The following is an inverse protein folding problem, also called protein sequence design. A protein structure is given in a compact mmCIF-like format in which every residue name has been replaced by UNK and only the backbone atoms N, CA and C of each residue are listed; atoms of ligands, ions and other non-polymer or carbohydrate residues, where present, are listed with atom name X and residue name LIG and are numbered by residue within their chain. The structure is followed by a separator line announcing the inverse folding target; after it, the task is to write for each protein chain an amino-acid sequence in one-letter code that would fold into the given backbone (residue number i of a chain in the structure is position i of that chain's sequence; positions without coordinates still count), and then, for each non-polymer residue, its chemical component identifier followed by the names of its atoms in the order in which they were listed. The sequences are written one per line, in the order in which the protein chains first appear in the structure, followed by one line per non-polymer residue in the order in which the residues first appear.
data_IF_015748839330
#
_entry.id   IF_015748839330
#
_cell.length_a   1.000
_cell.length_b   1.000
_cell.length_c   1.000
_cell.angle_alpha   90.00
_cell.angle_beta   90.00
_cell.angle_gamma   90.00
#
_symmetry.space_group_name_H-M   'P 1'
#
loop_
_entity.id
_entity.type
_entity.pdbx_description
1 polymer ?
#
# COMPACT_ATOMS: atom_id res chain seq x y z
N UNK A 1 -14.45 75.23 -2.49
CA UNK A 1 -14.16 73.55 -2.91
C UNK A 1 -15.05 73.08 -2.24
N UNK A 2 -15.68 72.41 -2.87
CA UNK A 2 -17.06 71.44 -2.88
C UNK A 2 -16.88 70.27 -1.75
N UNK A 3 -16.97 69.96 -0.89
CA UNK A 3 -16.60 69.27 0.25
C UNK A 3 -17.48 68.03 0.09
N UNK A 4 -18.36 68.23 -0.61
CA UNK A 4 -19.12 66.99 -0.93
C UNK A 4 -19.14 65.99 -1.97
N UNK A 5 -18.26 66.93 -2.92
CA UNK A 5 -17.87 65.90 -4.55
C UNK A 5 -16.63 65.56 -3.71
N UNK A 6 -15.78 66.23 -3.09
CA UNK A 6 -14.15 65.36 -2.82
C UNK A 6 -14.78 64.38 -2.07
N UNK A 7 -15.57 64.09 -1.31
CA UNK A 7 -15.63 63.05 -0.07
C UNK A 7 -16.84 61.79 -1.37
N UNK A 8 -17.29 62.36 -2.09
CA UNK A 8 -17.98 61.35 -3.17
C UNK A 8 -17.06 60.62 -4.05
N UNK A 9 -15.67 61.06 -4.56
CA UNK A 9 -15.08 60.98 -5.48
C UNK A 9 -14.04 59.68 -3.98
N UNK A 10 -13.46 60.21 -3.14
CA UNK A 10 -12.66 59.27 -2.25
C UNK A 10 -13.67 58.07 -1.90
N UNK A 11 -15.22 58.01 -1.72
CA UNK A 11 -16.05 56.82 -1.54
C UNK A 11 -15.97 56.04 -2.73
N UNK A 12 -16.02 56.87 -3.78
CA UNK A 12 -16.06 55.78 -5.08
C UNK A 12 -14.90 55.19 -5.64
N UNK A 13 -13.63 56.11 -5.22
CA UNK A 13 -12.42 55.34 -5.35
C UNK A 13 -11.97 54.59 -4.12
N UNK A 14 -12.55 54.67 -3.04
CA UNK A 14 -12.09 52.89 -2.23
C UNK A 14 -13.41 52.20 -2.25
N UNK A 15 -14.75 52.12 -2.63
CA UNK A 15 -15.54 51.09 -3.17
C UNK A 15 -14.46 50.26 -4.60
N UNK A 16 -14.21 51.11 -5.56
CA UNK A 16 -13.90 50.55 -6.83
C UNK A 16 -12.64 49.75 -6.37
N UNK A 17 -11.23 50.05 -5.76
CA UNK A 17 -10.43 49.43 -5.14
C UNK A 17 -10.66 48.03 -4.05
N UNK A 18 -11.69 48.33 -3.40
CA UNK A 18 -12.53 46.99 -2.68
C UNK A 18 -13.19 45.74 -3.50
N UNK A 19 -13.81 46.28 -4.48
CA UNK A 19 -14.44 45.25 -4.98
C UNK A 19 -13.39 44.73 -6.21
N UNK A 20 -12.44 45.57 -7.17
CA UNK A 20 -11.56 45.10 -7.57
C UNK A 20 -10.43 43.51 -6.56
N UNK A 21 -9.85 44.05 -5.64
CA UNK A 21 -9.39 43.06 -4.36
C UNK A 21 -10.61 42.21 -4.33
N UNK A 22 -11.65 42.22 -4.03
CA UNK A 22 -12.80 41.24 -3.84
C UNK A 22 -13.22 40.75 -4.64
N UNK A 23 -13.16 41.23 -6.21
CA UNK A 23 -13.35 39.87 -7.30
C UNK A 23 -11.87 39.00 -7.49
N UNK A 24 -10.99 39.49 -7.35
CA UNK A 24 -9.72 38.98 -7.92
C UNK A 24 -9.16 37.85 -6.41
N UNK A 25 -9.49 38.32 -4.72
CA UNK A 25 -9.72 37.19 -3.99
C UNK A 25 -10.56 35.79 -4.31
N UNK A 26 -12.41 36.32 -4.80
CA UNK A 26 -12.77 35.62 -5.53
C UNK A 26 -12.49 34.55 -6.01
N UNK A 27 -11.93 35.06 -7.62
CA UNK A 27 -11.58 34.21 -9.09
C UNK A 27 -10.31 33.37 -7.98
N UNK A 28 -9.45 34.02 -7.18
CA UNK A 28 -8.34 33.59 -6.84
C UNK A 28 -9.09 31.77 -5.96
N UNK A 29 -10.35 31.91 -5.35
CA UNK A 29 -10.21 31.18 -3.80
C UNK A 29 -10.98 30.29 -4.53
N UNK A 30 -11.90 30.56 -5.83
CA UNK A 30 -12.67 29.50 -6.92
C UNK A 30 -11.58 28.34 -7.14
N UNK A 31 -10.34 28.70 -7.82
CA UNK A 31 -9.25 28.31 -8.40
C UNK A 31 -8.76 27.10 -7.71
N UNK A 32 -8.54 27.78 -6.66
CA UNK A 32 -7.93 27.22 -5.18
C UNK A 32 -8.95 25.83 -5.17
N UNK A 33 -10.18 26.30 -4.91
CA UNK A 33 -11.27 24.88 -4.45
C UNK A 33 -11.40 23.97 -5.42
N UNK A 34 -11.23 24.19 -7.05
CA UNK A 34 -11.16 23.46 -7.59
C UNK A 34 -10.49 22.18 -7.90
N UNK A 35 -8.76 22.73 -7.99
CA UNK A 35 -7.41 22.05 -7.93
C UNK A 35 -7.90 21.10 -6.48
N UNK A 36 -8.50 22.03 -5.74
CA UNK A 36 -8.58 20.71 -4.01
C UNK A 36 -9.14 19.51 -4.79
N UNK A 37 -10.50 19.62 -5.03
CA UNK A 37 -11.55 18.60 -5.84
C UNK A 37 -10.64 17.85 -6.95
N UNK A 38 -9.94 18.43 -7.26
CA UNK A 38 -8.98 17.14 -8.56
C UNK A 38 -7.81 16.73 -7.51
N UNK A 39 -7.32 16.85 -6.83
CA UNK A 39 -6.27 16.67 -5.78
C UNK A 39 -6.71 15.31 -5.28
N UNK A 40 -8.19 15.98 -4.22
CA UNK A 40 -8.92 14.74 -3.88
C UNK A 40 -9.10 13.69 -4.82
N UNK A 41 -9.84 14.03 -5.58
CA UNK A 41 -10.23 12.67 -6.95
C UNK A 41 -8.97 11.94 -7.04
N UNK A 42 -7.88 12.54 -6.93
CA UNK A 42 -6.79 11.83 -8.05
C UNK A 42 -6.38 11.00 -6.70
N UNK A 43 -5.94 11.12 -5.57
CA UNK A 43 -5.68 10.78 -4.20
C UNK A 43 -6.60 9.71 -4.27
N UNK A 44 -7.96 9.66 -4.54
CA UNK A 44 -8.97 8.47 -4.16
C UNK A 44 -8.93 7.50 -4.90
N UNK A 45 -8.99 7.49 -6.55
CA UNK A 45 -8.39 6.97 -7.35
C UNK A 45 -6.88 6.33 -6.82
N UNK A 46 -5.88 6.84 -6.57
CA UNK A 46 -4.51 6.33 -6.36
C UNK A 46 -4.44 5.16 -5.17
N UNK A 47 -5.83 5.95 -4.33
CA UNK A 47 -5.54 5.02 -2.57
C UNK A 47 -6.86 3.51 -3.56
N UNK A 48 -7.64 3.49 -4.35
CA UNK A 48 -8.11 2.52 -4.50
C UNK A 48 -7.27 1.75 -5.36
N UNK A 49 -6.68 2.14 -6.68
CA UNK A 49 -5.80 1.41 -7.25
C UNK A 49 -4.68 0.54 -5.90
N UNK A 50 -4.25 1.59 -5.49
CA UNK A 50 -3.26 0.74 -4.50
C UNK A 50 -4.11 -0.12 -3.77
N UNK A 51 -5.02 -0.02 -2.88
CA UNK A 51 -5.68 -0.87 -1.97
C UNK A 51 -5.97 -2.40 -3.06
N UNK A 52 -6.34 -2.32 -4.54
CA UNK A 52 -6.69 -3.40 -4.98
C UNK A 52 -5.24 -4.27 -5.37
N UNK A 53 -3.86 -3.61 -5.48
CA UNK A 53 -2.76 -4.08 -5.65
C UNK A 53 -2.55 -4.39 -4.57
N UNK A 54 -2.51 -3.87 -3.35
CA UNK A 54 -2.32 -4.76 -2.07
C UNK A 54 -2.91 -5.61 -1.73
N UNK A 55 -3.79 -6.20 -2.23
CA UNK A 55 -4.85 -7.17 -1.61
C UNK A 55 -4.54 -8.72 -2.63
N UNK A 56 -3.83 -8.34 -4.29
CA UNK A 56 -3.45 -8.94 -4.88
C UNK A 56 -2.35 -9.32 -4.14
N UNK A 57 -1.75 -8.83 -4.11
CA UNK A 57 0.20 -9.15 -3.71
C UNK A 57 -0.04 -10.01 -2.71
N UNK A 58 -0.23 -9.20 -1.78
CA UNK A 58 -0.55 -9.70 -0.10
C UNK A 58 -1.41 -11.73 -0.32
N UNK A 59 -2.60 -11.87 -0.91
CA UNK A 59 -3.00 -12.89 -1.11
C UNK A 59 -1.67 -13.83 -1.66
N UNK A 60 -0.79 -13.95 -2.75
CA UNK A 60 0.36 -14.28 -3.40
C UNK A 60 1.07 -14.57 -2.03
N UNK A 61 1.64 -13.24 -1.99
CA UNK A 61 3.35 -13.26 -0.68
C UNK A 61 2.72 -14.42 0.66
N UNK A 62 1.27 -13.93 1.13
CA UNK A 62 0.86 -14.58 2.05
C UNK A 62 1.33 -16.44 2.26
N UNK A 63 1.27 -16.83 0.83
CA UNK A 63 1.25 -18.82 0.67
C UNK A 63 2.93 -18.61 0.98
N UNK A 64 3.48 -18.11 0.89
CA UNK A 64 5.08 -18.56 1.25
C UNK A 64 5.69 -18.37 2.30
N UNK A 65 5.00 -18.06 3.71
CA UNK A 65 5.07 -18.19 4.76
C UNK A 65 4.67 -19.01 5.15
N UNK A 66 3.48 -19.74 5.13
CA UNK A 66 2.55 -20.94 4.95
C UNK A 66 2.64 -21.72 4.16
N UNK A 67 3.52 -22.19 3.36
CA UNK A 67 4.00 -23.29 2.20
C UNK A 67 5.26 -23.47 3.49
N UNK A 68 6.05 -22.77 4.04
CA UNK A 68 7.28 -23.14 4.62
C UNK A 68 6.96 -23.78 6.03
N UNK A 69 6.18 -23.13 6.45
CA UNK A 69 5.62 -23.90 7.86
C UNK A 69 5.31 -24.94 8.08
N UNK A 70 4.59 -25.04 6.60
CA UNK A 70 3.74 -26.89 6.25
C UNK A 70 4.98 -27.46 6.38
N UNK A 71 5.95 -26.94 5.30
CA UNK A 71 7.19 -28.15 5.26
C UNK A 71 7.68 -28.65 6.21
N UNK A 72 7.89 -27.08 7.02
CA UNK A 72 8.78 -27.91 8.42
C UNK A 72 7.94 -28.80 9.27
N UNK A 73 7.14 -28.13 9.55
CA UNK A 73 5.78 -29.68 9.84
C UNK A 73 5.87 -30.86 9.45
N UNK A 74 6.46 -31.26 8.28
CA UNK A 74 6.52 -32.69 7.74
C UNK A 74 7.44 -32.83 7.61
N UNK A 75 8.73 -32.27 7.88
CA UNK A 75 10.11 -32.96 8.70
C UNK A 75 10.21 -33.47 9.73
N UNK A 76 10.96 -34.46 9.79
CA UNK A 76 11.71 -35.29 11.39
C UNK A 76 12.62 -34.91 11.40
N UNK A 77 13.40 -35.03 13.06
CA UNK A 77 14.64 -34.32 13.66
C UNK A 77 15.47 -34.17 12.80
N UNK A 78 16.13 -35.19 11.65
CA UNK A 78 16.80 -35.17 11.01
C UNK A 78 17.01 -34.20 9.55
N UNK A 79 15.65 -33.44 9.61
CA UNK A 79 15.44 -32.24 8.39
C UNK A 79 14.90 -32.81 7.23
N UNK A 80 14.67 -34.35 7.22
CA UNK A 80 14.19 -34.94 6.22
C UNK A 80 12.22 -34.93 6.35
N UNK A 81 12.09 -34.91 4.87
CA UNK A 81 10.98 -35.38 4.29
C UNK A 81 10.67 -36.44 4.30
N UNK A 82 10.20 -36.98 5.24
CA UNK A 82 9.85 -38.29 5.51
C UNK A 82 8.27 -38.77 5.30
N UNK A 83 7.30 -39.02 4.63
CA UNK A 83 5.83 -38.89 4.55
C UNK A 83 4.96 -40.39 3.61
N UNK A 84 3.71 -40.37 4.06
CA UNK A 84 3.23 -41.42 3.30
C UNK A 84 2.85 -40.74 1.71
N UNK A 85 2.53 -41.35 0.46
CA UNK A 85 1.97 -40.85 -0.19
C UNK A 85 0.99 -39.94 -0.47
N UNK A 86 0.18 -40.50 0.15
CA UNK A 86 -1.23 -39.54 0.14
C UNK A 86 -0.99 -38.30 0.46
N UNK A 87 -0.43 -37.99 2.12
CA UNK A 87 0.30 -36.97 2.56
C UNK A 87 0.90 -36.10 1.54
N UNK A 88 2.17 -36.66 0.74
CA UNK A 88 2.74 -36.09 0.10
C UNK A 88 1.53 -35.45 -1.08
N UNK A 89 0.99 -36.28 -1.68
CA UNK A 89 0.05 -35.60 -2.51
C UNK A 89 -0.42 -34.77 -2.36
N UNK A 90 -1.20 -34.59 -0.95
CA UNK A 90 -1.96 -33.25 -0.47
C UNK A 90 -1.19 -32.22 -0.22
N UNK A 91 0.18 -32.62 -0.01
CA UNK A 91 0.88 -31.11 0.36
C UNK A 91 1.42 -30.70 -0.77
N UNK A 92 1.48 -31.11 -1.91
CA UNK A 92 2.12 -31.18 -3.33
C UNK A 92 0.97 -30.39 -3.70
N UNK A 93 -0.56 -31.07 -4.08
CA UNK A 93 -2.05 -30.03 -4.70
C UNK A 93 -2.35 -29.13 -3.54
N UNK A 94 -1.61 -28.83 -2.40
CA UNK A 94 -2.18 -27.84 -2.02
C UNK A 94 -0.95 -26.52 -2.28
N UNK A 95 0.40 -27.10 -2.55
CA UNK A 95 1.48 -25.52 -2.76
C UNK A 95 1.86 -26.25 -4.58
N UNK A 96 1.60 -26.82 -5.27
CA UNK A 96 1.63 -26.70 -6.97
C UNK A 96 2.44 -26.25 -7.19
N UNK A 97 2.77 -24.94 -7.31
CA UNK A 97 3.28 -23.76 -7.64
C UNK A 97 4.86 -23.69 -6.54
N UNK A 98 4.78 -24.53 -5.76
CA UNK A 98 5.91 -24.13 -5.02
C UNK A 98 7.03 -25.02 -4.43
N UNK A 99 6.25 -26.31 -4.80
CA UNK A 99 7.01 -27.72 -4.68
C UNK A 99 7.33 -28.51 -5.83
N UNK A 100 8.09 -29.30 -6.22
CA UNK A 100 8.07 -29.96 -7.29
C UNK A 100 8.89 -31.04 -6.62
N UNK A 101 8.19 -32.54 -6.36
CA UNK A 101 9.36 -33.82 -5.68
C UNK A 101 9.55 -34.55 -6.88
N UNK A 102 11.16 -34.66 -6.88
CA UNK A 102 11.83 -34.99 -8.32
C UNK A 102 11.93 -36.73 -7.75
N UNK A 103 12.55 -37.07 -6.58
CA UNK A 103 12.79 -38.33 -6.24
C UNK A 103 11.82 -38.85 -4.89
N UNK A 104 11.63 -40.22 -4.74
CA UNK A 104 11.70 -40.24 -3.53
C UNK A 104 12.19 -41.89 -3.22
N UNK A 105 12.66 -42.39 -2.03
CA UNK A 105 13.77 -43.68 -1.64
C UNK A 105 12.70 -43.83 -0.65
N UNK A 106 11.99 -45.57 -0.54
CA UNK A 106 11.60 -45.87 0.27
C UNK A 106 11.84 -46.48 1.46
N UNK A 107 11.21 -45.37 2.86
CA UNK A 107 11.33 -45.68 3.72
C UNK A 107 10.85 -46.97 4.69
N UNK A 108 10.92 -47.19 6.11
CA UNK A 108 10.29 -47.47 7.18
C UNK A 108 8.95 -47.74 7.02
N UNK A 109 7.64 -48.73 7.29
CA UNK A 109 6.11 -48.47 7.44
C UNK A 109 5.47 -48.04 6.15
N UNK A 110 5.92 -48.24 5.29
CA UNK A 110 5.13 -47.42 3.69
C UNK A 110 5.67 -45.88 3.21
N UNK A 111 6.52 -45.26 4.10
CA UNK A 111 6.84 -44.14 3.77
C UNK A 111 7.92 -44.18 3.27
N UNK A 112 7.82 -42.71 2.52
CA UNK A 112 8.92 -42.30 1.51
C UNK A 112 9.99 -41.17 2.04
N UNK A 113 11.48 -40.88 1.95
CA UNK A 113 12.41 -40.01 1.58
C UNK A 113 11.86 -39.09 0.43
N UNK A 114 11.19 -38.21 0.45
CA UNK A 114 10.78 -37.15 -0.74
C UNK A 114 12.32 -36.57 -0.76
N UNK A 115 12.88 -35.69 -1.94
CA UNK A 115 13.56 -35.03 -2.48
C UNK A 115 12.94 -33.85 -3.77
N UNK A 116 12.80 -32.61 -3.18
CA UNK A 116 12.20 -32.32 -4.61
C UNK A 116 12.62 -30.26 -4.27
N UNK A 117 12.86 -29.81 -5.35
CA UNK A 117 12.93 -28.56 -5.57
C UNK A 117 12.28 -27.73 -4.79
N UNK A 118 12.12 -26.46 -4.70
CA UNK A 118 11.42 -25.31 -4.38
C UNK A 118 11.04 -24.29 -5.63
N UNK A 119 10.06 -23.61 -6.08
CA UNK A 119 10.24 -22.51 -6.47
C UNK A 119 9.42 -21.01 -5.25
N UNK A 120 10.26 -20.23 -5.31
CA UNK A 120 9.25 -19.05 -4.84
C UNK A 120 9.06 -17.74 -5.41
N UNK A 121 7.65 -17.41 -6.10
CA UNK A 121 7.69 -16.53 -6.83
C UNK A 121 7.20 -15.03 -5.83
N UNK A 122 7.80 -14.12 -5.60
CA UNK A 122 7.80 -12.81 -4.64
C UNK A 122 6.94 -12.21 -5.83
N UNK A 123 5.41 -11.55 -5.33
CA UNK A 123 5.28 -10.58 -6.38
C UNK A 123 5.09 -8.86 -5.70
N UNK A 124 6.20 -8.31 -6.28
CA UNK A 124 6.72 -7.73 -6.39
C UNK A 124 5.42 -5.98 -6.68
N UNK A 125 4.64 -5.52 -5.93
CA UNK A 125 4.10 -4.93 -6.48
C UNK A 125 4.10 -3.18 -5.69
N UNK A 126 4.58 -2.08 -7.06
CA UNK A 126 4.75 -0.96 -6.33
C UNK A 126 3.41 -0.26 -6.21
N UNK A 127 2.99 0.61 -4.87
CA UNK A 127 2.13 1.25 -4.51
C UNK A 127 2.24 2.92 -4.85
N UNK A 128 1.47 3.24 -5.20
CA UNK A 128 1.70 4.64 -6.38
C UNK A 128 1.87 5.94 -4.81
N UNK A 129 2.50 6.59 -5.33
CA UNK A 129 2.34 8.15 -4.32
C UNK A 129 2.03 9.60 -4.84
N UNK A 130 2.04 9.12 -6.28
CA UNK A 130 2.06 10.66 -6.83
C UNK A 130 1.24 11.53 -6.47
N UNK A 131 -0.08 10.62 -6.77
CA UNK A 131 -0.91 11.74 -6.40
C UNK A 131 -0.76 12.76 -5.00
N UNK A 132 -0.05 11.90 -3.76
CA UNK A 132 0.10 12.91 -2.73
C UNK A 132 1.28 13.82 -2.93
N UNK A 133 2.06 13.38 -4.17
CA UNK A 133 3.48 14.04 -3.86
C UNK A 133 3.27 15.30 -4.38
N UNK A 134 2.19 14.98 -5.62
CA UNK A 134 2.06 16.60 -6.60
C UNK A 134 1.03 17.47 -5.67
N UNK A 135 0.39 16.86 -4.71
CA UNK A 135 -0.26 17.31 -3.88
C UNK A 135 0.39 18.12 -2.66
N UNK A 136 1.54 17.81 -2.04
CA UNK A 136 2.27 18.21 -1.35
C UNK A 136 3.28 19.38 -2.40
N UNK A 137 4.06 19.08 -3.51
CA UNK A 137 4.88 19.70 -3.86
C UNK A 137 3.96 21.45 -4.84
N UNK A 138 3.06 20.97 -4.66
CA UNK A 138 1.83 22.00 -5.70
C UNK A 138 1.67 23.04 -4.54
N UNK A 139 1.42 22.89 -3.55
CA UNK A 139 0.83 23.37 -1.96
C UNK A 139 -0.20 23.14 -1.71
N UNK A 140 -1.39 22.98 -2.93
CA UNK A 140 -2.70 22.25 -2.51
C UNK A 140 -3.08 21.69 -1.04
N UNK A 141 -2.13 21.05 -0.88
CA UNK A 141 -1.98 19.98 0.85
C UNK A 141 -2.47 21.11 1.80
N UNK A 142 -1.50 22.54 1.62
CA UNK A 142 -2.35 23.25 2.50
C UNK A 142 -3.61 23.42 2.89
N UNK A 143 -4.33 23.34 1.56
CA UNK A 143 -6.13 23.73 1.59
C UNK A 143 -6.92 22.22 2.29
N UNK A 144 -6.11 20.84 2.72
CA UNK A 144 -6.72 20.25 3.31
C UNK A 144 -6.35 20.34 4.75
N UNK A 145 -7.93 19.96 5.22
CA UNK A 145 -8.44 20.13 6.77
C UNK A 145 -7.00 19.29 7.19
N UNK A 146 -6.66 19.56 8.52
CA UNK A 146 -6.03 18.98 9.36
C UNK A 146 -5.88 17.74 9.73
N UNK A 147 -7.20 17.70 9.83
CA UNK A 147 -7.26 15.79 10.08
C UNK A 147 -7.49 14.85 9.20
N UNK A 148 -7.78 15.31 7.73
CA UNK A 148 -7.23 14.54 6.65
C UNK A 148 -5.86 14.58 6.27
N UNK A 149 -5.25 15.29 6.43
CA UNK A 149 -3.78 15.39 6.12
C UNK A 149 -2.93 14.51 7.47
N UNK A 150 -3.30 14.71 8.41
CA UNK A 150 -2.89 13.63 9.18
C UNK A 150 -3.11 12.34 9.30
N UNK A 151 -4.05 11.51 8.81
CA UNK A 151 -4.75 10.84 8.32
C UNK A 151 -3.67 9.93 6.72
N UNK A 152 -4.08 11.12 5.99
CA UNK A 152 -3.20 10.66 4.67
C UNK A 152 -1.76 10.42 4.65
N UNK A 153 -1.14 11.66 5.41
CA UNK A 153 0.52 11.07 6.15
C UNK A 153 0.32 10.05 6.67
N UNK A 154 -0.26 9.49 7.89
CA UNK A 154 -0.14 8.41 8.67
C UNK A 154 -0.39 7.43 7.37
N UNK A 155 -1.76 7.12 6.25
CA UNK A 155 -1.77 5.83 5.26
C UNK A 155 -0.07 5.90 4.74
N UNK A 156 0.34 7.11 3.89
CA UNK A 156 1.23 7.10 3.24
C UNK A 156 2.47 6.66 3.99
N UNK A 157 2.66 6.68 4.53
CA UNK A 157 3.98 6.47 5.93
C UNK A 157 3.55 5.05 6.02
N UNK A 158 2.61 4.24 6.53
CA UNK A 158 2.36 2.84 6.42
C UNK A 158 2.85 2.30 5.01
N UNK A 159 2.21 2.59 4.04
CA UNK A 159 2.48 2.34 2.62
C UNK A 159 4.36 2.35 2.48
N UNK A 160 5.42 3.43 3.27
CA UNK A 160 6.53 3.22 2.75
C UNK A 160 7.11 2.27 3.57
N UNK A 161 6.68 1.63 4.44
CA UNK A 161 6.91 0.48 5.42
C UNK A 161 7.04 -0.97 5.00
N UNK A 162 5.25 -0.96 4.30
CA UNK A 162 5.02 -1.87 3.56
C UNK A 162 6.29 -2.34 2.46
N UNK A 163 6.72 -1.09 1.49
CA UNK A 163 7.38 -1.35 -0.12
C UNK A 163 8.68 -1.90 0.84
N UNK A 164 9.07 -0.84 1.98
CA UNK A 164 10.67 -1.34 2.44
C UNK A 164 10.55 -2.84 2.86
N UNK A 165 9.58 -3.35 3.65
CA UNK A 165 9.67 -4.91 4.13
C UNK A 165 10.02 -5.69 2.79
N UNK A 166 9.14 -5.25 1.46
CA UNK A 166 8.83 -5.67 0.71
C UNK A 166 10.43 -6.18 -0.13
N UNK A 167 10.95 -4.80 -0.31
CA UNK A 167 12.50 -4.79 -0.83
C UNK A 167 13.08 -5.71 0.13
N UNK A 168 13.10 -5.79 1.35
CA UNK A 168 14.03 -6.79 2.48
C UNK A 168 13.40 -8.14 1.91
N UNK A 169 12.47 -8.36 1.86
CA UNK A 169 11.58 -9.73 1.05
C UNK A 169 13.04 -10.43 0.07
N UNK A 170 12.79 -9.40 -1.30
CA UNK A 170 13.53 -9.39 -2.46
C UNK A 170 14.54 -9.78 -2.29
N UNK A 171 15.58 -9.54 -1.17
CA UNK A 171 16.54 -9.28 -0.93
C UNK A 171 17.30 -10.68 0.00
N UNK A 172 16.27 -10.82 0.82
CA UNK A 172 16.72 -12.36 1.28
C UNK A 172 16.64 -13.61 0.30
N UNK A 173 15.33 -13.32 -0.79
CA UNK A 173 15.68 -14.22 -1.83
C UNK A 173 16.38 -14.35 -2.26
N UNK A 174 17.10 -13.13 -2.59
CA UNK A 174 18.27 -13.21 -3.84
C UNK A 174 18.94 -13.59 -3.08
N UNK A 175 19.39 -13.44 -1.52
CA UNK A 175 20.68 -13.55 -0.80
C UNK A 175 20.43 -15.24 -0.28
N UNK A 176 19.27 -16.10 -0.65
CA UNK A 176 18.79 -17.72 -0.44
C UNK A 176 18.75 -17.82 1.00
N UNK A 177 18.13 -16.35 1.52
CA UNK A 177 17.88 -16.52 3.07
C UNK A 177 16.70 -16.64 3.59
N UNK A 178 16.09 -18.18 3.47
CA UNK A 178 14.44 -18.51 3.56
C UNK A 178 13.98 -18.17 4.89
N UNK A 179 14.67 -18.32 5.59
CA UNK A 179 14.50 -17.99 7.17
C UNK A 179 14.10 -16.67 7.64
N UNK A 180 15.13 -15.66 7.27
CA UNK A 180 14.85 -14.18 6.88
C UNK A 180 13.46 -13.85 6.41
N UNK A 181 13.15 -13.89 4.54
CA UNK A 181 12.30 -14.38 4.00
C UNK A 181 11.07 -14.37 4.80
N UNK A 182 10.62 -15.68 5.53
CA UNK A 182 9.68 -16.15 5.79
C UNK A 182 9.08 -14.71 7.16
N UNK A 183 10.03 -14.69 8.01
CA UNK A 183 10.47 -13.79 9.34
C UNK A 183 9.68 -12.45 8.77
N UNK A 184 10.33 -12.21 7.46
CA UNK A 184 9.72 -10.42 7.05
C UNK A 184 8.46 -10.35 6.25
N UNK A 185 8.00 -11.73 5.48
CA UNK A 185 6.31 -11.34 4.91
C UNK A 185 5.00 -11.75 6.32
N UNK A 186 5.96 -12.70 7.24
CA UNK A 186 4.76 -12.48 8.57
C UNK A 186 5.30 -11.00 9.11
N UNK A 187 5.97 -10.13 9.05
CA UNK A 187 5.96 -9.12 9.74
C UNK A 187 5.19 -8.37 8.69
N UNK A 188 5.41 -8.18 7.56
CA UNK A 188 4.92 -7.64 6.27
C UNK A 188 3.31 -7.72 6.74
N UNK A 189 2.70 -8.44 6.85
CA UNK A 189 1.04 -9.26 6.77
C UNK A 189 0.95 -8.27 7.84
N UNK A 190 0.97 -8.17 8.78
CA UNK A 190 0.90 -7.12 9.90
C UNK A 190 0.65 -5.36 9.52
N UNK A 191 1.49 -5.11 8.42
CA UNK A 191 1.53 -3.59 7.70
C UNK A 191 0.64 -3.60 7.19
N UNK A 192 0.55 -4.23 6.35
CA UNK A 192 -0.71 -4.69 4.92
C UNK A 192 -1.54 -5.09 5.68
N UNK A 193 -2.32 -5.37 6.63
CA UNK A 193 -3.53 -5.57 7.37
C UNK A 193 -3.76 -3.70 7.73
N UNK A 194 -2.92 -3.88 8.31
CA UNK A 194 -3.01 -2.06 8.86
C UNK A 194 -3.16 -1.25 7.54
N UNK A 195 -2.41 -1.53 6.57
CA UNK A 195 -2.45 -0.13 5.38
C UNK A 195 -3.86 -0.61 4.79
N UNK A 196 -4.40 -1.86 4.69
CA UNK A 196 -5.60 -2.01 4.11
C UNK A 196 -6.82 -1.45 4.73
N UNK A 197 -6.70 -1.22 6.26
CA UNK A 197 -7.58 -0.20 6.90
C UNK A 197 -7.44 0.53 6.42
N UNK A 198 -6.46 1.65 6.88
CA UNK A 198 -6.39 2.94 6.40
C UNK A 198 -6.67 3.36 5.32
N UNK A 199 -6.23 2.91 4.33
CA UNK A 199 -7.40 2.82 2.51
C UNK A 199 -8.82 2.81 2.64
N UNK A 200 -9.11 1.88 3.16
CA UNK A 200 -10.71 1.45 3.41
C UNK A 200 -11.66 2.85 4.02
N UNK A 201 -10.82 2.99 5.05
CA UNK A 201 -10.96 4.46 5.82
C UNK A 201 -10.74 5.61 5.07
N UNK A 202 -9.72 5.65 4.15
CA UNK A 202 -9.81 7.29 3.60
C UNK A 202 -10.84 7.07 2.11
N UNK A 203 -10.66 6.24 1.39
CA UNK A 203 -11.91 6.20 0.66
C UNK A 203 -13.39 6.44 0.95
N UNK A 204 -13.73 5.86 2.23
CA UNK A 204 -14.57 6.31 2.66
C UNK A 204 -15.26 7.47 3.24
N UNK A 205 -14.22 8.39 3.16
CA UNK A 205 -13.80 9.86 4.28
C UNK A 205 -13.15 11.11 3.41
N UNK A 206 -12.60 10.33 2.57
CA UNK A 206 -11.76 11.51 1.49
C UNK A 206 -13.04 12.65 0.84
N UNK A 207 -14.03 12.28 0.91
CA UNK A 207 -15.20 13.30 0.38
C UNK A 207 -15.36 14.19 1.73
N UNK A 208 -15.22 14.56 2.61
CA UNK A 208 -15.19 14.83 3.85
C UNK A 208 -14.00 15.64 4.30
N UNK A 209 -12.94 15.79 3.20
CA UNK A 209 -11.31 16.49 3.62
C UNK A 209 -11.98 17.77 2.19
N UNK A 210 -12.73 17.86 1.52
CA UNK A 210 -13.57 19.08 0.82
C UNK A 210 -14.16 20.37 1.46
#
# INVERSE_FOLDING_TARGET
MNWKYIVGEILLIFVGINLAIWFNDWNSSKTIQKDKEIALTKIKEEVENNLQQLLESREQNQKIPLFYMELDSLKNEDEELVLGPEAMKSFVGKYENFFTAIDSVPSEDGKYKYEGDTFINLDITDLSSIAWDISKSTGIFHEFGFDCLYRMQGMYNTQELVQTELRKATEALSNKSIDDLVRILSFMNQLEEQLEEQYRAMIENIDNCK
#
